data_IF_137622481814
#
_entry.id   IF_137622481814
#
_cell.length_a   1.000
_cell.length_b   1.000
_cell.length_c   1.000
_cell.angle_alpha   90.00
_cell.angle_beta   90.00
_cell.angle_gamma   90.00
#
_symmetry.space_group_name_H-M   'P 1'
#
loop_
_entity.id
_entity.type
_entity.pdbx_description
1 polymer ?
#
# COMPACT_ATOMS: atom_id res chain seq x y z
N UNK A 1 -17.51 17.15 -19.69
CA UNK A 1 -16.63 16.82 -18.26
C UNK A 1 -15.89 15.60 -18.96
N UNK A 2 -15.09 15.06 -18.56
CA UNK A 2 -13.76 14.33 -18.41
C UNK A 2 -14.03 13.14 -17.56
N UNK A 3 -15.12 12.21 -17.82
CA UNK A 3 -14.97 10.49 -17.16
C UNK A 3 -13.56 10.71 -16.66
N UNK A 4 -13.82 10.89 -15.19
CA UNK A 4 -12.30 10.21 -14.40
C UNK A 4 -12.10 8.77 -14.64
N UNK A 5 -11.13 8.34 -15.21
CA UNK A 5 -11.54 6.32 -15.31
C UNK A 5 -11.10 6.21 -13.77
N UNK A 6 -11.64 5.80 -12.66
CA UNK A 6 -11.08 5.52 -11.45
C UNK A 6 -10.60 4.04 -11.52
N UNK A 7 -9.71 4.02 -10.84
CA UNK A 7 -8.75 2.38 -11.35
C UNK A 7 -9.50 1.96 -10.71
N UNK A 8 -10.47 0.40 -11.20
CA UNK A 8 -10.84 -0.69 -10.40
C UNK A 8 -9.76 -1.04 -9.27
N UNK A 9 -9.83 -1.11 -8.10
CA UNK A 9 -9.36 -1.67 -7.34
C UNK A 9 -9.72 -3.16 -6.58
N UNK A 10 -9.03 -4.39 -6.68
CA UNK A 10 -10.16 -5.10 -6.12
C UNK A 10 -9.49 -5.44 -4.70
N UNK A 11 -10.05 -5.69 -3.59
CA UNK A 11 -9.40 -6.10 -2.25
C UNK A 11 -9.95 -7.19 -2.18
N UNK A 12 -9.02 -8.33 -1.68
CA UNK A 12 -9.28 -9.61 -1.18
C UNK A 12 -9.20 -9.49 0.34
N UNK A 13 -10.28 -9.73 1.01
CA UNK A 13 -10.23 -10.24 2.24
C UNK A 13 -10.40 -11.72 2.81
N UNK A 14 -9.66 -12.10 4.03
CA UNK A 14 -10.02 -13.14 4.93
C UNK A 14 -10.85 -13.61 5.45
N UNK A 15 -11.49 -14.65 5.57
CA UNK A 15 -12.69 -14.78 6.38
C UNK A 15 -12.53 -14.22 7.41
N UNK A 16 -11.46 -14.16 8.18
CA UNK A 16 -11.63 -13.66 9.57
C UNK A 16 -11.84 -12.03 9.41
N UNK A 17 -11.36 -11.45 8.58
CA UNK A 17 -11.79 -9.74 8.01
C UNK A 17 -13.20 -9.72 7.67
N UNK A 18 -13.90 -10.49 6.81
CA UNK A 18 -15.43 -10.53 6.49
C UNK A 18 -15.58 -10.79 7.49
N UNK A 19 -15.67 -11.70 8.78
CA UNK A 19 -16.46 -11.95 10.04
C UNK A 19 -16.62 -10.64 11.16
N UNK A 20 -15.23 -9.98 10.59
CA UNK A 20 -14.96 -9.11 11.46
C UNK A 20 -15.82 -7.73 11.08
N UNK A 21 -15.79 -7.35 9.80
CA UNK A 21 -16.50 -6.08 9.05
C UNK A 21 -18.16 -6.39 9.47
N UNK A 22 -18.72 -7.61 8.95
CA UNK A 22 -19.45 -7.62 9.22
C UNK A 22 -20.38 -7.76 10.78
N UNK A 23 -18.97 -8.24 11.53
CA UNK A 23 -20.14 -8.18 13.05
C UNK A 23 -19.92 -6.39 13.64
N UNK A 24 -18.92 -5.42 12.79
CA UNK A 24 -18.39 -4.20 13.11
C UNK A 24 -20.45 -3.60 12.57
N UNK A 25 -20.08 -4.00 10.98
CA UNK A 25 -21.63 -3.40 11.01
C UNK A 25 -22.80 -3.89 11.59
N UNK A 26 -23.03 -4.94 12.25
CA UNK A 26 -24.69 -5.52 13.08
C UNK A 26 -24.42 -4.73 14.37
N UNK A 27 -23.22 -4.45 14.95
CA UNK A 27 -22.60 -3.61 16.62
C UNK A 27 -22.56 -1.93 16.16
N UNK A 28 -22.75 -1.79 14.79
CA UNK A 28 -22.82 -0.72 14.86
C UNK A 28 -21.71 0.48 15.28
N UNK A 29 -20.63 0.22 15.43
CA UNK A 29 -19.67 0.50 16.36
C UNK A 29 -18.40 0.87 15.31
N UNK A 30 -18.68 2.43 15.43
CA UNK A 30 -17.76 3.37 14.37
C UNK A 30 -16.37 3.45 14.61
N UNK A 31 -16.44 2.96 16.24
CA UNK A 31 -14.61 3.15 16.54
C UNK A 31 -13.59 1.97 16.13
N UNK A 32 -14.06 0.64 16.00
CA UNK A 32 -13.86 -0.37 15.41
C UNK A 32 -13.95 -0.32 13.95
N UNK A 33 -14.74 0.52 13.21
CA UNK A 33 -14.55 0.35 12.04
C UNK A 33 -13.31 1.19 11.48
N UNK A 34 -13.72 2.30 12.45
CA UNK A 34 -11.97 3.37 12.06
C UNK A 34 -10.82 2.50 12.19
N UNK A 35 -10.51 1.45 12.73
CA UNK A 35 -9.26 0.79 13.21
C UNK A 35 -9.54 -0.27 11.80
N UNK A 36 -10.08 -1.18 11.88
CA UNK A 36 -10.45 -1.94 10.58
C UNK A 36 -9.87 -1.21 8.92
N UNK A 37 -10.04 -0.09 9.12
CA UNK A 37 -9.89 0.74 7.82
C UNK A 37 -8.46 1.06 7.82
N UNK A 38 -7.73 1.54 8.71
CA UNK A 38 -6.53 1.68 9.13
C UNK A 38 -5.98 0.70 9.40
N UNK A 39 -5.73 -0.21 9.71
CA UNK A 39 -5.56 -1.31 10.21
C UNK A 39 -5.26 -2.11 9.05
N UNK A 40 -6.12 -2.64 8.60
CA UNK A 40 -6.45 -3.62 7.29
C UNK A 40 -6.74 -2.76 5.95
N UNK A 41 -7.64 -2.19 5.77
CA UNK A 41 -7.73 -1.57 4.38
C UNK A 41 -6.53 -0.67 3.71
N UNK A 42 -6.43 0.10 4.94
CA UNK A 42 -5.12 1.05 4.46
C UNK A 42 -3.77 0.59 4.42
N UNK A 43 -3.48 -0.86 4.80
CA UNK A 43 -2.22 -1.88 4.29
C UNK A 43 -2.11 -2.45 2.69
N UNK A 44 -3.80 -2.93 2.55
CA UNK A 44 -4.03 -3.50 1.50
C UNK A 44 -4.05 -2.49 0.68
N UNK A 45 -4.61 -1.25 0.23
CA UNK A 45 -4.20 -0.16 -0.89
C UNK A 45 -2.99 0.19 -0.74
N UNK A 46 -2.38 0.07 0.27
CA UNK A 46 -0.91 0.33 0.06
C UNK A 46 -0.07 -0.36 -0.68
N UNK A 47 -0.52 -1.49 -0.25
CA UNK A 47 0.47 -2.66 -0.91
C UNK A 47 0.35 -2.79 -2.49
N UNK A 48 -1.33 -2.45 -2.56
CA UNK A 48 -1.49 -2.79 -4.34
C UNK A 48 -1.34 -1.79 -4.68
N UNK A 49 -1.07 -0.07 -4.32
CA UNK A 49 -0.82 0.92 -4.80
C UNK A 49 0.22 1.01 -5.23
N UNK A 50 1.33 0.41 -4.37
CA UNK A 50 3.05 0.59 -4.06
C UNK A 50 3.71 0.36 -5.71
N UNK A 51 4.13 1.27 -6.06
CA UNK A 51 4.66 1.49 -7.69
C UNK A 51 5.97 0.32 -7.27
N UNK A 52 5.12 -0.95 -8.28
CA UNK A 52 6.46 -2.37 -8.26
C UNK A 52 7.73 -2.34 -8.82
N UNK A 53 8.37 -0.96 -8.91
CA UNK A 53 9.68 -0.65 -8.98
C UNK A 53 9.94 0.53 -8.15
N UNK A 54 10.78 0.19 -6.84
CA UNK A 54 11.25 1.55 -6.43
C UNK A 54 12.87 1.27 -6.77
N UNK A 55 13.88 1.97 -7.86
CA UNK A 55 14.98 1.91 -7.91
C UNK A 55 15.69 2.33 -6.87
N UNK A 56 16.38 0.71 -6.43
CA UNK A 56 17.28 0.64 -5.40
C UNK A 56 18.48 1.79 -5.82
N UNK A 57 18.80 2.74 -5.84
CA UNK A 57 19.79 3.18 -6.20
C UNK A 57 21.17 2.83 -4.72
N UNK A 58 21.48 1.54 -4.82
CA UNK A 58 22.47 1.33 -4.15
C UNK A 58 23.72 1.82 -4.07
N UNK A 59 24.19 2.78 -3.20
CA UNK A 59 24.94 3.67 -2.83
C UNK A 59 26.30 2.89 -2.49
N UNK A 60 26.67 2.58 -3.97
CA UNK A 60 27.67 1.98 -3.72
C UNK A 60 28.54 3.21 -4.20
N UNK A 61 28.90 4.20 -3.23
CA UNK A 61 29.75 5.67 -3.40
C UNK A 61 31.20 4.83 -2.78
N UNK A 62 32.07 4.42 -3.01
CA UNK A 62 33.19 3.91 -2.29
C UNK A 62 34.35 5.17 -2.90
N UNK A 63 34.47 5.91 -1.68
CA UNK A 63 35.05 7.47 -1.81
C UNK A 63 36.28 7.39 -2.86
N UNK A 64 36.68 6.07 -2.61
CA UNK A 64 38.32 6.02 -3.37
C UNK A 64 38.45 5.25 -4.73
N UNK A 65 36.90 5.44 -5.89
CA UNK A 65 37.11 5.05 -7.15
C UNK A 65 37.39 6.13 -8.02
N UNK A 66 38.56 6.35 -7.81
CA UNK A 66 39.05 7.18 -8.97
C UNK A 66 39.06 6.74 -10.12
N UNK A 67 38.09 7.79 -11.04
CA UNK A 67 37.85 7.53 -12.61
C UNK A 67 38.92 7.41 -13.45
N UNK A 68 39.12 5.93 -13.84
CA UNK A 68 40.05 5.82 -14.84
C UNK A 68 39.91 6.44 -16.00
N UNK A 69 39.22 7.38 -16.40
CA UNK A 69 38.82 8.10 -17.57
C UNK A 69 38.41 9.66 -17.79
N UNK A 70 39.74 10.31 -16.85
CA UNK A 70 40.10 11.06 -17.30
C UNK A 70 41.72 11.66 -17.96
N UNK A 71 40.81 11.17 -19.33
CA UNK A 71 42.27 11.75 -20.65
C UNK A 71 42.78 12.78 -20.64
#
# INVERSE_FOLDING_TARGET
>A
MRDKNMPDLVIKLTDEEIMRITRISLDDDKEEALIFIKDTLEKKIKDLTRPHCVPVFEVTYNPRQKDKFSR
#
